data_IF_383596371961
#
_entry.id   IF_383596371961
#
_cell.length_a   1.000
_cell.length_b   1.000
_cell.length_c   1.000
_cell.angle_alpha   90.00
_cell.angle_beta   90.00
_cell.angle_gamma   90.00
#
_symmetry.space_group_name_H-M   'P 1'
#
loop_
_entity.id
_entity.type
_entity.pdbx_description
1 polymer ?
#
# COMPACT_ATOMS: atom_id res chain seq x y z
N UNK A 1 44.08 -20.36 32.43
CA UNK A 1 43.24 -19.17 32.56
C UNK A 1 43.12 -18.16 31.97
N UNK A 2 43.72 -17.94 30.43
CA UNK A 2 43.56 -17.70 29.64
C UNK A 2 42.49 -17.36 28.71
N UNK A 3 41.78 -18.92 28.71
CA UNK A 3 40.24 -18.98 27.67
C UNK A 3 39.29 -18.56 28.84
N UNK A 4 38.86 -18.88 29.86
CA UNK A 4 38.20 -18.69 30.38
C UNK A 4 37.75 -17.03 30.37
N UNK A 5 38.39 -16.10 30.46
CA UNK A 5 38.29 -14.93 30.20
C UNK A 5 37.64 -14.51 29.15
N UNK A 6 38.10 -15.42 27.87
CA UNK A 6 37.15 -14.98 26.89
C UNK A 6 36.34 -15.64 26.41
N UNK A 7 35.83 -16.56 26.96
CA UNK A 7 34.35 -17.09 27.21
C UNK A 7 33.59 -16.00 27.83
N UNK A 8 33.71 -15.56 28.49
CA UNK A 8 33.10 -14.43 29.77
C UNK A 8 32.73 -13.22 28.81
N UNK A 9 33.76 -12.83 28.31
CA UNK A 9 33.83 -11.36 27.76
C UNK A 9 32.70 -11.85 26.34
N UNK A 10 32.92 -12.93 25.46
CA UNK A 10 32.26 -12.90 24.42
C UNK A 10 30.54 -13.54 25.18
N UNK A 11 30.15 -14.05 26.16
CA UNK A 11 29.09 -14.14 26.46
C UNK A 11 28.32 -13.25 27.11
N UNK A 12 28.93 -11.64 27.64
CA UNK A 12 28.88 -10.70 28.03
C UNK A 12 28.44 -9.90 26.57
N UNK A 13 29.55 -9.71 26.23
CA UNK A 13 29.05 -8.83 24.54
C UNK A 13 27.98 -9.64 24.01
N UNK A 14 27.53 -11.27 23.59
CA UNK A 14 26.10 -11.61 23.15
C UNK A 14 24.91 -11.06 23.87
N UNK A 15 25.24 -11.02 25.16
CA UNK A 15 24.01 -10.71 26.03
C UNK A 15 23.46 -9.63 25.80
N UNK A 16 24.92 -8.82 25.53
CA UNK A 16 24.23 -7.26 25.13
C UNK A 16 23.84 -6.91 24.23
N UNK A 17 24.36 -7.79 23.26
CA UNK A 17 23.67 -7.48 21.69
C UNK A 17 22.20 -8.15 21.93
N UNK A 18 21.91 -9.33 22.51
CA UNK A 18 20.43 -9.74 22.59
C UNK A 18 19.86 -8.65 23.10
N UNK A 19 19.82 -8.02 24.69
CA UNK A 19 19.22 -7.05 25.41
C UNK A 19 18.97 -5.63 24.78
N UNK A 20 20.30 -5.39 23.48
CA UNK A 20 19.57 -4.27 22.82
C UNK A 20 18.81 -4.29 21.76
N UNK A 21 18.81 -5.38 21.70
CA UNK A 21 17.54 -5.92 20.39
C UNK A 21 16.20 -5.60 20.83
N UNK A 22 16.18 -5.80 22.07
CA UNK A 22 14.80 -5.78 22.89
C UNK A 22 14.48 -4.46 23.12
N UNK A 23 15.78 -3.51 23.70
CA UNK A 23 15.45 -2.31 24.17
C UNK A 23 15.42 -1.19 22.79
N UNK A 24 16.01 -1.40 21.74
CA UNK A 24 16.44 -0.73 20.84
C UNK A 24 16.21 -1.44 19.42
N UNK A 25 14.97 -1.85 19.09
CA UNK A 25 14.73 -3.21 17.54
C UNK A 25 14.56 -1.92 17.20
N UNK A 26 14.52 -1.04 16.99
CA UNK A 26 14.21 0.26 15.44
C UNK A 26 15.91 0.67 14.93
N UNK A 27 16.74 0.22 15.75
CA UNK A 27 18.33 0.03 15.43
C UNK A 27 19.08 -1.04 14.96
N UNK A 28 18.59 -2.12 15.72
CA UNK A 28 19.68 -3.50 15.66
C UNK A 28 18.38 -4.27 14.56
N UNK A 29 17.61 -4.26 14.43
CA UNK A 29 16.59 -5.38 13.79
C UNK A 29 15.45 -5.00 12.97
N UNK A 30 14.71 -3.77 13.20
CA UNK A 30 13.56 -3.04 12.36
C UNK A 30 14.60 -1.79 11.27
N UNK A 31 13.61 -1.68 10.07
CA UNK A 31 14.13 -1.34 9.08
C UNK A 31 13.43 0.52 9.57
N UNK A 32 12.76 0.53 10.73
CA UNK A 32 12.30 1.90 11.18
C UNK A 32 10.44 1.76 11.53
N UNK A 33 10.04 2.62 12.65
CA UNK A 33 8.96 2.64 12.82
C UNK A 33 8.15 2.18 11.91
N UNK A 34 6.55 1.56 12.57
CA UNK A 34 5.70 1.18 11.37
C UNK A 34 4.86 2.49 11.04
N UNK A 35 3.79 2.37 10.46
CA UNK A 35 3.07 3.75 10.12
C UNK A 35 2.38 4.21 10.89
N UNK A 36 2.01 4.92 10.99
CA UNK A 36 0.72 5.52 12.70
C UNK A 36 -0.70 3.99 12.59
N UNK A 37 -0.88 3.90 11.31
CA UNK A 37 -2.30 3.13 10.87
C UNK A 37 -1.62 1.44 11.44
N UNK A 38 -0.17 0.89 11.80
CA UNK A 38 -0.12 -0.32 12.20
C UNK A 38 0.98 -0.16 13.58
N UNK A 39 0.97 1.14 14.13
CA UNK A 39 1.78 1.33 15.42
C UNK A 39 1.14 0.30 16.52
N UNK A 40 0.36 -0.55 16.59
CA UNK A 40 0.23 -0.69 17.18
C UNK A 40 0.50 -2.41 17.59
N UNK A 41 1.31 -2.86 16.27
CA UNK A 41 1.65 -4.10 15.81
C UNK A 41 3.42 -4.01 15.82
N UNK A 42 3.93 -3.03 16.44
CA UNK A 42 5.28 -2.37 16.62
C UNK A 42 5.63 -3.68 17.12
N UNK A 43 5.41 -4.50 18.35
CA UNK A 43 6.01 -5.36 18.82
C UNK A 43 5.64 -6.90 18.51
N UNK A 44 4.75 -6.87 17.35
CA UNK A 44 4.55 -8.14 17.05
C UNK A 44 4.98 -7.67 15.42
N UNK A 45 6.39 -8.87 15.46
CA UNK A 45 6.92 -8.54 13.97
C UNK A 45 6.32 -9.82 12.80
N UNK A 46 5.52 -10.82 13.57
CA UNK A 46 4.92 -11.71 13.01
C UNK A 46 3.64 -11.93 11.96
N UNK A 47 2.85 -10.48 12.55
CA UNK A 47 1.67 -9.64 11.84
C UNK A 47 2.27 -9.95 10.66
N UNK A 48 3.16 -9.55 10.38
CA UNK A 48 3.91 -8.95 8.61
C UNK A 48 4.41 -10.47 8.25
N UNK A 49 5.56 -10.64 9.35
CA UNK A 49 6.77 -11.26 8.20
C UNK A 49 6.88 -13.04 8.55
N UNK A 50 6.93 -13.59 7.72
CA UNK A 50 6.81 -14.98 7.64
C UNK A 50 8.38 -14.86 8.24
N UNK A 51 8.54 -16.26 9.24
CA UNK A 51 9.94 -16.81 9.95
C UNK A 51 10.63 -16.83 8.71
N UNK A 52 12.33 -16.42 8.51
CA UNK A 52 13.08 -16.28 7.54
C UNK A 52 12.58 -16.13 5.98
N UNK A 53 11.45 -15.68 6.01
CA UNK A 53 10.85 -15.07 4.56
C UNK A 53 10.39 -13.76 4.16
N UNK A 54 10.72 -12.73 5.71
CA UNK A 54 10.12 -11.50 5.46
C UNK A 54 8.62 -11.43 5.19
N UNK A 55 8.22 -10.02 4.94
CA UNK A 55 7.30 -9.53 4.39
C UNK A 55 6.36 -10.48 3.80
N UNK A 56 5.17 -10.93 3.76
CA UNK A 56 4.51 -11.35 2.86
C UNK A 56 2.87 -10.65 2.66
N UNK A 57 2.66 -11.15 0.95
CA UNK A 57 1.15 -10.77 1.11
C UNK A 57 0.23 -11.04 1.79
N UNK A 58 0.00 -12.59 1.92
CA UNK A 58 -0.47 -13.51 2.41
C UNK A 58 -0.91 -13.14 4.01
N UNK A 59 0.16 -12.46 4.55
CA UNK A 59 -0.31 -11.87 5.78
C UNK A 59 -0.83 -10.40 5.68
N UNK A 60 -0.93 -9.55 4.76
CA UNK A 60 -1.37 -8.36 4.76
C UNK A 60 -2.74 -8.71 4.84
N UNK A 61 -3.45 -9.83 3.90
CA UNK A 61 -5.30 -10.18 3.20
C UNK A 61 -5.24 -10.69 4.89
N UNK A 62 -4.96 -11.05 5.56
CA UNK A 62 -5.58 -11.45 7.18
C UNK A 62 -6.26 -10.31 7.13
N UNK A 63 -5.86 -9.00 7.76
CA UNK A 63 -6.46 -8.31 8.18
C UNK A 63 -7.39 -7.27 6.76
N UNK A 64 -6.47 -7.26 5.96
CA UNK A 64 -7.26 -6.33 4.68
C UNK A 64 -7.22 -7.58 3.17
N UNK A 65 -8.78 -7.46 3.35
CA UNK A 65 -9.44 -8.23 2.03
C UNK A 65 -9.33 -7.25 0.57
N UNK A 66 -8.63 -7.94 -0.23
CA UNK A 66 -8.50 -6.54 -1.31
C UNK A 66 -9.94 -6.16 -1.96
N UNK A 67 -10.96 -6.68 -1.93
CA UNK A 67 -12.06 -5.97 -2.29
C UNK A 67 -12.39 -4.99 -1.05
N UNK A 68 -12.55 -4.79 -0.02
CA UNK A 68 -12.53 -3.86 1.10
C UNK A 68 -11.66 -2.87 1.13
N UNK A 69 -10.36 -3.13 0.43
CA UNK A 69 -9.43 -1.71 0.67
C UNK A 69 -9.97 -0.78 -0.37
N UNK A 70 -9.82 0.74 0.53
CA UNK A 70 -10.22 1.75 0.04
C UNK A 70 -11.93 2.01 0.00
N UNK A 71 -12.73 1.02 0.38
CA UNK A 71 -13.96 0.72 0.20
C UNK A 71 -14.71 0.90 2.26
N UNK A 72 -13.82 -0.47 2.44
CA UNK A 72 -13.97 -0.40 4.33
C UNK A 72 -12.87 -0.76 4.62
N UNK A 73 -13.14 0.03 6.21
CA UNK A 73 -12.19 -0.34 7.39
C UNK A 73 -11.97 -1.88 7.47
N UNK A 74 -10.83 -2.11 8.34
CA UNK A 74 -11.13 -3.67 8.62
C UNK A 74 -11.88 -4.11 9.48
N UNK A 75 -12.86 -2.81 10.39
CA UNK A 75 -14.17 -3.51 10.75
C UNK A 75 -15.13 -3.51 10.09
N UNK A 76 -15.18 -3.26 9.02
CA UNK A 76 -16.24 -3.79 7.73
C UNK A 76 -16.93 -2.16 7.43
N UNK A 77 -16.58 -1.15 8.34
CA UNK A 77 -17.57 0.05 8.02
C UNK A 77 -17.04 0.90 7.16
N UNK A 78 -17.82 1.07 6.56
CA UNK A 78 -17.85 2.47 4.77
C UNK A 78 -16.72 3.41 5.24
N UNK A 79 -15.62 3.55 4.33
CA UNK A 79 -15.30 4.62 4.25
C UNK A 79 -15.70 5.60 3.62
N UNK A 80 -16.40 6.89 4.29
CA UNK A 80 -16.72 8.19 4.01
C UNK A 80 -15.66 8.62 2.92
N UNK A 81 -16.43 8.77 1.68
CA UNK A 81 -15.54 9.64 0.46
C UNK A 81 -15.33 10.84 1.32
N UNK A 82 -14.02 11.45 0.80
CA UNK A 82 -13.78 13.05 1.27
C UNK A 82 -14.76 13.85 1.08
N UNK A 83 -15.10 14.93 1.87
CA UNK A 83 -16.32 15.71 1.56
C UNK A 83 -15.44 16.96 1.09
N UNK A 84 -15.36 17.33 -0.36
CA UNK A 84 -14.96 18.73 -0.59
C UNK A 84 -15.68 19.40 -0.88
N UNK A 85 -15.39 20.51 -0.19
CA UNK A 85 -16.05 21.76 0.28
C UNK A 85 -16.68 22.04 -1.23
N UNK A 86 -18.38 22.08 -0.54
CA UNK A 86 -18.95 22.51 -2.02
C UNK A 86 -19.21 21.83 -2.74
N UNK A 87 -18.99 20.62 -3.62
CA UNK A 87 -19.20 18.97 -4.08
C UNK A 87 -20.54 18.39 -3.59
N UNK A 88 -21.64 17.70 -3.71
CA UNK A 88 -21.66 16.54 -3.24
C UNK A 88 -21.37 15.64 -3.22
N UNK A 89 -21.49 15.04 -1.68
CA UNK A 89 -20.41 14.09 -1.58
C UNK A 89 -20.81 12.63 -2.46
N UNK A 90 -19.20 12.40 -2.93
CA UNK A 90 -19.50 11.07 -4.08
C UNK A 90 -18.89 9.61 -3.52
N UNK A 91 -20.62 9.46 -2.39
CA UNK A 91 -20.27 8.31 -1.84
C UNK A 91 -21.31 7.58 -2.88
N UNK A 92 -21.44 7.38 -3.66
CA UNK A 92 -22.21 6.97 -4.89
C UNK A 92 -21.26 6.08 -6.10
N UNK A 93 -19.79 6.53 -6.19
CA UNK A 93 -19.01 6.31 -7.49
C UNK A 93 -17.45 5.26 -6.87
N UNK A 94 -17.97 4.75 -5.68
CA UNK A 94 -16.83 3.21 -5.05
C UNK A 94 -17.68 2.42 -4.98
N UNK A 95 -17.94 1.75 -6.46
CA UNK A 95 -18.48 0.55 -6.70
C UNK A 95 -16.97 -0.78 -6.86
N UNK A 96 -16.45 0.00 -6.69
CA UNK A 96 -15.15 -1.48 -6.84
C UNK A 96 -13.74 -1.07 -6.30
N UNK A 97 -13.76 -1.90 -5.38
CA UNK A 97 -11.85 -1.71 -4.59
C UNK A 97 -10.90 -1.77 -5.99
N UNK A 98 -10.25 -0.66 -6.06
CA UNK A 98 -9.14 -0.67 -7.11
C UNK A 98 -8.12 -1.81 -6.81
N UNK A 99 -7.72 -2.23 -5.65
CA UNK A 99 -7.01 -3.24 -5.55
C UNK A 99 -7.56 -4.82 -6.04
N UNK A 100 -8.55 -5.10 -5.73
CA UNK A 100 -9.43 -6.61 -6.37
C UNK A 100 -9.09 -5.92 -8.52
N UNK A 101 -8.85 -5.29 -8.55
CA UNK A 101 -8.73 -4.89 -10.02
C UNK A 101 -7.05 -5.61 -10.68
N UNK A 102 -6.18 -5.17 -9.66
CA UNK A 102 -4.90 -5.34 -9.94
C UNK A 102 -4.56 -6.75 -10.69
N UNK A 103 -3.48 -6.41 -11.89
CA UNK A 103 -3.06 -7.73 -11.79
C UNK A 103 -1.66 -8.62 -10.68
N UNK A 104 -1.08 -6.98 -10.12
CA UNK A 104 -0.45 -7.83 -8.77
C UNK A 104 -0.69 -7.71 -7.69
N UNK A 105 -0.49 -8.73 -7.14
CA UNK A 105 -1.11 -9.46 -5.90
C UNK A 105 0.11 -8.78 -4.69
N UNK A 106 1.31 -8.42 -5.25
CA UNK A 106 1.94 -8.63 -3.93
C UNK A 106 2.22 -6.97 -3.44
N UNK A 107 1.69 -7.06 -2.43
CA UNK A 107 1.46 -5.77 -1.45
C UNK A 107 2.77 -4.83 -1.49
N UNK A 108 3.94 -5.53 -1.33
CA UNK A 108 4.87 -5.11 -0.66
C UNK A 108 5.86 -4.84 -2.15
N UNK A 109 5.02 -4.59 -3.65
CA UNK A 109 5.47 -3.91 -4.22
C UNK A 109 5.07 -2.81 -4.58
N UNK A 110 4.47 -2.34 -4.07
CA UNK A 110 3.54 -0.91 -4.36
C UNK A 110 3.95 -0.16 -2.75
N UNK A 111 3.29 -0.99 -1.58
CA UNK A 111 3.48 -0.46 -0.01
C UNK A 111 4.48 -0.91 0.34
N UNK A 112 5.11 0.33 1.60
CA UNK A 112 5.99 -0.19 2.52
C UNK A 112 5.53 -0.03 4.01
N UNK A 113 5.43 -0.47 4.92
CA UNK A 113 4.79 -0.15 6.21
C UNK A 113 5.75 0.63 6.93
N UNK A 114 7.31 0.20 6.94
CA UNK A 114 8.24 0.64 7.72
C UNK A 114 8.63 2.05 6.85
N UNK A 115 7.88 3.04 8.22
CA UNK A 115 8.66 4.70 7.67
C UNK A 115 9.96 4.61 8.33
N UNK A 116 11.34 4.12 8.15
CA UNK A 116 12.75 4.01 8.47
C UNK A 116 13.32 4.76 7.70
N UNK A 117 14.43 4.79 7.56
CA UNK A 117 15.85 5.93 7.12
C UNK A 117 15.96 4.97 5.86
N UNK A 118 16.40 5.75 5.05
CA UNK A 118 17.02 5.63 3.32
C UNK A 118 16.76 4.39 2.74
N UNK A 119 17.82 3.51 3.90
CA UNK A 119 18.22 2.60 3.52
C UNK A 119 17.43 1.18 3.22
N UNK A 120 15.96 1.63 3.53
CA UNK A 120 14.61 0.21 2.66
C UNK A 120 13.82 1.28 2.18
N UNK A 121 14.13 2.56 1.51
CA UNK A 121 13.36 3.10 0.58
C UNK A 121 12.92 2.37 -0.78
N UNK A 122 12.47 1.01 -1.01
CA UNK A 122 11.95 0.36 -1.82
C UNK A 122 11.32 1.66 -2.65
N UNK A 123 11.66 1.70 -4.15
CA UNK A 123 10.71 2.37 -4.87
C UNK A 123 9.43 2.08 -4.81
N UNK A 124 8.88 2.56 -4.26
CA UNK A 124 7.50 2.44 -4.39
C UNK A 124 7.01 2.23 -6.33
N UNK A 125 6.37 1.45 -6.62
CA UNK A 125 5.69 1.10 -8.10
C UNK A 125 5.14 2.09 -8.12
N UNK A 126 5.03 3.43 -9.29
CA UNK A 126 3.93 4.12 -8.77
C UNK A 126 2.89 3.39 -9.76
N UNK A 127 1.78 3.88 -9.45
CA UNK A 127 0.34 3.03 -10.19
C UNK A 127 0.24 3.53 -11.89
N UNK A 128 0.14 2.68 -12.67
CA UNK A 128 -0.18 2.87 -13.67
C UNK A 128 -1.61 1.73 -14.39
N UNK A 129 -2.26 2.74 -15.15
CA UNK A 129 -3.36 1.77 -15.73
C UNK A 129 -2.88 0.36 -16.09
N UNK A 130 -1.87 0.10 -16.89
CA UNK A 130 -0.93 -1.02 -17.60
C UNK A 130 -1.13 -2.11 -16.04
N UNK A 131 -1.34 -1.68 -14.72
CA UNK A 131 -1.41 -2.68 -13.58
C UNK A 131 -2.82 -3.46 -13.27
N UNK A 132 -3.68 -2.64 -13.95
CA UNK A 132 -5.11 -3.33 -14.07
C UNK A 132 -5.28 -4.29 -14.70
N UNK A 133 -6.28 -5.16 -14.47
CA UNK A 133 -6.83 -6.16 -15.49
C UNK A 133 -7.08 -5.85 -16.80
N UNK A 134 -7.50 -6.17 -18.04
CA UNK A 134 -7.85 -5.60 -19.41
C UNK A 134 -9.54 -5.26 -19.15
N UNK A 135 -10.28 -6.03 -18.82
CA UNK A 135 -11.37 -5.89 -18.47
C UNK A 135 -11.75 -4.41 -18.04
N UNK A 136 -10.86 -4.46 -16.72
CA UNK A 136 -11.12 -2.80 -16.10
C UNK A 136 -10.52 -1.81 -16.43
N UNK A 137 -9.60 -1.95 -16.89
CA UNK A 137 -8.90 -0.96 -18.04
C UNK A 137 -9.47 0.08 -18.47
N UNK A 138 -10.48 -0.70 -19.93
CA UNK A 138 -11.36 -0.27 -20.66
C UNK A 138 -12.40 0.36 -20.20
N UNK A 139 -12.61 0.67 -18.61
CA UNK A 139 -14.14 1.03 -17.99
C UNK A 139 -13.38 2.06 -17.32
N UNK A 140 -13.08 2.68 -17.94
CA UNK A 140 -12.61 4.12 -17.17
C UNK A 140 -13.50 4.83 -15.98
N UNK A 141 -15.31 5.03 -16.31
CA UNK A 141 -16.07 4.90 -15.82
C UNK A 141 -16.33 4.44 -14.14
N UNK A 142 -15.50 3.21 -14.40
CA UNK A 142 -15.48 2.40 -13.13
C UNK A 142 -14.84 3.35 -11.92
N UNK A 143 -14.00 4.10 -12.34
CA UNK A 143 -13.01 4.63 -11.37
C UNK A 143 -12.91 6.26 -11.70
N UNK A 144 -13.25 6.76 -13.07
CA UNK A 144 -13.01 8.03 -12.88
C UNK A 144 -14.61 8.70 -13.44
N UNK A 145 -14.63 10.19 -13.03
CA UNK A 145 -16.34 10.10 -13.28
C UNK A 145 -15.76 11.14 -14.54
N UNK A 146 -16.94 10.86 -15.51
CA UNK A 146 -17.10 11.66 -16.37
C UNK A 146 -16.77 13.20 -16.34
N UNK A 147 -16.36 14.24 -17.12
CA UNK A 147 -16.70 15.53 -16.98
C UNK A 147 -18.24 16.11 -16.94
N UNK A 148 -18.47 17.09 -16.65
CA UNK A 148 -19.71 17.56 -16.93
C UNK A 148 -19.94 18.97 -17.74
N UNK A 149 -19.31 18.80 -18.34
CA UNK A 149 -19.24 20.36 -19.43
C UNK A 149 -19.98 20.20 -20.32
N UNK A 150 -19.96 21.20 -21.41
CA UNK A 150 -20.72 21.24 -22.73
C UNK A 150 -20.35 19.86 -23.48
N UNK A 151 -19.36 20.06 -24.13
CA UNK A 151 -18.69 18.72 -24.82
C UNK A 151 -18.46 17.28 -24.20
N UNK A 152 -18.37 17.47 -23.11
CA UNK A 152 -18.15 16.02 -22.66
C UNK A 152 -19.88 15.36 -22.43
N UNK A 153 -20.82 16.55 -22.51
CA UNK A 153 -22.30 15.62 -22.12
C UNK A 153 -22.56 15.85 -23.82
N UNK A 154 -21.90 16.05 -24.57
CA UNK A 154 -22.77 15.92 -26.14
C UNK A 154 -22.12 14.64 -26.89
N UNK A 155 -20.41 13.96 -26.26
CA UNK A 155 -20.14 12.53 -26.40
C UNK A 155 -20.54 11.49 -26.01
N UNK A 156 -21.32 11.07 -26.41
CA UNK A 156 -21.64 10.07 -26.07
C UNK A 156 -20.63 8.44 -26.41
N UNK A 157 -19.18 8.18 -26.17
CA UNK A 157 -18.11 7.14 -26.58
C UNK A 157 -17.66 6.62 -25.63
N UNK A 158 -16.77 5.96 -25.88
CA UNK A 158 -15.82 5.58 -25.14
C UNK A 158 -14.73 6.82 -24.76
N UNK A 159 -14.02 7.09 -23.43
CA UNK A 159 -13.01 8.32 -23.68
C UNK A 159 -11.69 7.80 -24.14
N UNK A 160 -11.54 6.83 -24.71
CA UNK A 160 -10.35 6.22 -24.85
C UNK A 160 -10.23 6.58 -26.14
N UNK A 161 -11.30 7.22 -27.09
CA UNK A 161 -11.54 7.76 -28.98
C UNK A 161 -10.45 9.51 -28.40
N UNK A 162 -10.65 9.98 -27.51
CA UNK A 162 -10.02 11.48 -27.49
C UNK A 162 -8.89 11.28 -26.52
N UNK A 163 -8.67 10.16 -25.54
CA UNK A 163 -7.60 10.50 -24.26
C UNK A 163 -7.18 9.14 -24.20
N UNK A 164 -5.82 9.27 -23.91
CA UNK A 164 -5.09 7.81 -23.90
C UNK A 164 -4.49 7.49 -22.49
N UNK A 165 -4.36 6.73 -21.48
CA UNK A 165 -4.44 6.36 -20.19
C UNK A 165 -3.13 6.60 -19.41
N UNK A 166 -2.04 7.09 -21.12
CA UNK A 166 -0.35 7.68 -20.61
C UNK A 166 -0.06 9.21 -20.58
N UNK A 167 -0.89 9.61 -21.36
CA UNK A 167 -1.46 10.64 -21.89
C UNK A 167 -2.99 11.55 -21.52
N UNK A 168 -3.52 11.77 -20.72
CA UNK A 168 -4.86 12.33 -20.42
C UNK A 168 -5.03 13.69 -21.27
N UNK A 169 -4.06 14.79 -21.18
CA UNK A 169 -3.76 16.16 -21.72
C UNK A 169 -2.77 15.77 -22.99
N UNK A 170 -2.90 16.86 -23.91
CA UNK A 170 -3.91 17.05 -24.37
C UNK A 170 -5.09 16.45 -25.38
N UNK A 171 -6.40 15.76 -25.33
CA UNK A 171 -6.91 15.45 -26.20
C UNK A 171 -6.56 14.94 -27.70
N UNK A 172 -6.62 13.83 -28.15
CA UNK A 172 -6.24 14.08 -29.45
C UNK A 172 -7.75 13.53 -30.46
N UNK A 173 -7.82 14.89 -31.33
CA UNK A 173 -8.91 14.23 -32.05
C UNK A 173 -8.47 13.95 -33.92
N UNK A 174 -8.16 12.65 -33.98
CA UNK A 174 -8.11 11.90 -35.15
C UNK A 174 -9.50 12.12 -35.96
#
# INVERSE_FOLDING_TARGET
>A
MKGRWLWIIISANLVALVALIFVYPNFMISPGPLIKAHADLATDCFACHAPLRGASAERCTICHAPADIGVRTTKGVLIAAPSVAGKTPMTALRKTAFHQELTEQNCMACHSDHAGPTLTQHSRKPFSHQLLRAETRDRCESCHRAPTDTLHRQIQGNCTQCHSSTAWKPASFE
#
